data_IF_841789625500
#
_entry.id   IF_841789625500
#
_cell.length_a   1.000
_cell.length_b   1.000
_cell.length_c   1.000
_cell.angle_alpha   90.00
_cell.angle_beta   90.00
_cell.angle_gamma   90.00
#
_symmetry.space_group_name_H-M   'P 1'
#
loop_
_entity.id
_entity.type
_entity.pdbx_description
1 polymer ?
#
# COMPACT_ATOMS: atom_id res chain seq x y z
N UNK A 1 37.73 76.51 48.31
CA UNK A 1 38.35 76.64 46.75
C UNK A 1 38.09 74.39 46.85
N UNK A 2 36.80 74.33 46.09
CA UNK A 2 36.04 72.85 46.11
C UNK A 2 37.23 72.48 44.72
N UNK A 3 37.64 71.15 44.49
CA UNK A 3 37.84 71.01 43.47
C UNK A 3 36.39 69.41 42.71
N UNK A 4 36.00 70.36 41.44
CA UNK A 4 35.12 69.15 40.51
C UNK A 4 35.89 68.50 40.38
N UNK A 5 34.85 66.96 40.71
CA UNK A 5 35.82 65.30 40.17
C UNK A 5 34.47 65.61 38.78
N UNK A 6 34.99 64.96 37.47
CA UNK A 6 34.02 64.54 36.46
C UNK A 6 33.95 63.26 36.90
N UNK A 7 32.33 62.73 36.57
CA UNK A 7 31.61 62.06 36.61
C UNK A 7 31.82 60.88 35.14
N UNK A 8 32.50 60.00 34.59
CA UNK A 8 32.77 59.38 33.92
C UNK A 8 31.81 58.50 33.43
N UNK A 9 30.68 58.81 33.12
CA UNK A 9 29.65 58.15 32.54
C UNK A 9 29.88 57.07 31.35
N UNK A 10 30.26 55.83 31.91
CA UNK A 10 30.59 54.71 30.96
C UNK A 10 29.57 54.05 30.12
N UNK A 11 29.34 54.30 28.92
CA UNK A 11 27.77 53.63 28.31
C UNK A 11 28.08 52.18 28.21
N UNK A 12 27.99 51.21 28.95
CA UNK A 12 27.93 50.33 28.39
C UNK A 12 26.69 49.48 27.25
N UNK A 13 26.91 49.34 25.78
CA UNK A 13 26.54 48.81 24.95
C UNK A 13 26.05 47.27 25.13
N UNK A 14 24.88 47.01 25.06
CA UNK A 14 24.76 45.70 25.02
C UNK A 14 24.01 45.70 23.98
N UNK A 15 25.28 45.06 23.03
CA UNK A 15 25.00 44.26 21.92
C UNK A 15 23.51 43.10 21.95
N UNK A 16 22.17 43.06 21.66
CA UNK A 16 21.57 41.83 21.60
C UNK A 16 22.26 41.40 20.76
N UNK A 17 23.07 39.85 21.00
CA UNK A 17 23.09 38.97 20.56
C UNK A 17 22.64 38.32 19.51
N UNK A 18 21.98 38.40 18.41
CA UNK A 18 20.97 37.79 17.46
C UNK A 18 21.47 36.41 17.32
N UNK A 19 21.45 35.25 18.47
CA UNK A 19 20.87 34.04 18.44
C UNK A 19 20.05 33.24 17.30
N UNK A 20 20.99 33.14 16.41
CA UNK A 20 20.53 32.35 14.91
C UNK A 20 20.25 31.04 15.75
N UNK A 21 18.81 30.69 16.19
CA UNK A 21 18.29 29.02 16.30
C UNK A 21 17.97 28.67 14.98
N UNK A 22 18.74 28.70 14.93
CA UNK A 22 18.60 27.58 12.85
C UNK A 22 18.65 25.86 13.59
N UNK A 23 17.51 25.97 14.88
CA UNK A 23 16.59 24.41 14.76
C UNK A 23 16.46 24.07 13.37
N UNK A 24 17.71 22.89 12.85
CA UNK A 24 17.28 22.32 11.81
C UNK A 24 15.88 21.84 11.85
N UNK A 25 15.01 22.03 11.06
CA UNK A 25 14.00 21.16 11.38
C UNK A 25 14.36 19.91 10.56
N UNK A 26 14.58 19.01 11.23
CA UNK A 26 14.64 17.80 10.97
C UNK A 26 13.10 16.86 10.32
N UNK A 27 12.69 16.90 9.36
CA UNK A 27 12.06 16.13 8.77
C UNK A 27 11.96 14.43 9.03
N UNK A 28 11.21 13.96 10.25
CA UNK A 28 11.79 12.85 10.21
C UNK A 28 10.52 11.67 9.24
N UNK A 29 9.71 12.30 8.81
CA UNK A 29 8.67 11.56 8.26
C UNK A 29 8.32 12.08 6.98
N UNK A 30 7.76 11.54 6.19
CA UNK A 30 6.76 12.56 5.01
C UNK A 30 5.78 11.59 4.77
N UNK A 31 4.38 12.30 4.67
CA UNK A 31 3.37 11.54 4.05
C UNK A 31 3.70 11.37 2.52
N UNK A 32 2.32 10.07 2.22
CA UNK A 32 2.53 9.87 0.56
C UNK A 32 0.89 9.85 0.15
N UNK A 33 -0.34 9.79 1.54
CA UNK A 33 -1.34 10.40 1.34
C UNK A 33 -1.85 9.70 2.92
N UNK A 34 -3.32 10.56 2.50
CA UNK A 34 -4.25 10.61 3.90
C UNK A 34 -5.64 9.55 3.45
N UNK A 35 -6.27 8.46 4.51
CA UNK A 35 -7.46 7.97 3.92
C UNK A 35 -8.26 8.20 4.93
N UNK A 36 -9.65 9.12 4.83
CA UNK A 36 -10.14 9.10 5.84
C UNK A 36 -9.40 9.47 7.78
N UNK A 37 -8.18 9.76 7.13
CA UNK A 37 -7.21 10.56 8.75
C UNK A 37 -6.59 9.46 8.90
N UNK A 38 -6.48 8.56 8.47
CA UNK A 38 -5.35 7.23 8.31
C UNK A 38 -4.54 7.66 7.65
N UNK A 39 -3.03 8.21 7.85
CA UNK A 39 -2.01 8.68 7.52
C UNK A 39 -1.16 7.45 7.05
N UNK A 40 -0.49 7.47 5.36
CA UNK A 40 0.42 6.58 4.83
C UNK A 40 1.63 7.24 4.95
N UNK A 41 2.72 6.84 5.12
CA UNK A 41 4.08 7.39 5.04
C UNK A 41 4.79 6.92 4.24
N UNK A 42 6.31 7.69 3.44
CA UNK A 42 7.11 6.90 2.65
C UNK A 42 7.64 6.32 3.04
N UNK A 43 8.17 6.07 4.66
CA UNK A 43 8.50 4.75 5.07
C UNK A 43 7.97 3.16 4.60
N UNK A 44 6.14 3.57 4.81
CA UNK A 44 5.27 2.50 4.44
C UNK A 44 5.29 1.95 3.40
N UNK A 45 5.05 3.40 2.41
CA UNK A 45 5.30 2.98 0.85
C UNK A 45 6.65 2.05 0.17
N UNK A 46 7.68 2.70 1.39
CA UNK A 46 9.46 1.56 0.82
C UNK A 46 8.81 0.21 1.50
N UNK A 47 8.80 -0.01 2.52
CA UNK A 47 8.25 -1.41 2.93
C UNK A 47 7.39 -2.30 2.32
N UNK A 48 6.10 -2.01 1.94
CA UNK A 48 4.56 -2.26 0.91
C UNK A 48 5.67 -2.85 -0.06
N UNK A 49 6.50 -1.73 -1.07
CA UNK A 49 6.98 -1.88 -2.50
C UNK A 49 7.94 -2.96 -2.22
N UNK A 50 8.86 -3.15 -0.87
CA UNK A 50 9.60 -4.52 -0.81
C UNK A 50 8.90 -5.41 -0.71
N UNK A 51 7.86 -5.98 0.39
CA UNK A 51 7.14 -7.10 0.65
C UNK A 51 6.58 -7.03 -0.71
N UNK A 52 5.55 -6.92 -1.24
CA UNK A 52 5.30 -6.55 -2.68
C UNK A 52 6.08 -7.49 -3.30
N UNK A 53 7.68 -7.16 -3.42
CA UNK A 53 8.54 -8.18 -4.54
C UNK A 53 9.21 -9.11 -3.91
N UNK A 54 9.57 -8.85 -2.97
CA UNK A 54 10.49 -10.12 -1.52
C UNK A 54 9.04 -11.24 -1.20
N UNK A 55 8.38 -10.81 -0.36
CA UNK A 55 7.56 -11.77 0.44
C UNK A 55 5.89 -12.00 -0.37
N UNK A 56 5.96 -12.11 -1.94
CA UNK A 56 4.61 -11.77 -2.92
C UNK A 56 3.64 -13.44 -1.98
N UNK A 57 2.21 -12.95 -1.82
CA UNK A 57 0.97 -14.03 -1.56
C UNK A 57 1.28 -14.93 -2.84
N UNK A 58 0.80 -15.86 -2.40
CA UNK A 58 0.00 -17.05 -3.75
C UNK A 58 -0.64 -16.30 -4.66
N UNK A 59 -0.52 -16.47 -5.65
CA UNK A 59 -1.09 -16.09 -6.83
C UNK A 59 -1.20 -14.03 -7.31
N UNK A 60 -0.07 -13.51 -6.24
CA UNK A 60 0.50 -12.20 -6.64
C UNK A 60 1.63 -12.71 -7.13
N UNK A 61 1.75 -12.22 -8.62
CA UNK A 61 3.46 -12.38 -8.97
C UNK A 61 4.05 -11.61 -8.45
N UNK A 62 5.88 -11.87 -9.08
CA UNK A 62 6.59 -11.00 -8.11
C UNK A 62 6.72 -9.34 -9.04
N UNK A 63 5.94 -8.75 -8.80
CA UNK A 63 5.50 -7.55 -9.76
C UNK A 63 6.33 -6.27 -9.09
N UNK A 64 7.57 -6.03 -9.84
CA UNK A 64 7.84 -4.62 -9.77
C UNK A 64 6.95 -3.88 -9.83
N UNK A 65 6.25 -2.90 -9.00
CA UNK A 65 5.54 -1.99 -9.31
C UNK A 65 6.16 -0.49 -9.02
N UNK A 66 5.88 0.40 -10.21
CA UNK A 66 6.19 1.64 -9.83
C UNK A 66 5.39 2.44 -8.22
N UNK A 67 6.20 2.79 -7.86
CA UNK A 67 5.83 3.28 -6.11
C UNK A 67 4.35 4.28 -6.23
N UNK A 68 3.85 5.03 -7.11
CA UNK A 68 2.44 5.44 -7.50
C UNK A 68 1.53 4.15 -7.42
N UNK A 69 1.91 3.50 -8.07
CA UNK A 69 0.66 1.89 -8.30
C UNK A 69 0.98 1.21 -6.42
N UNK A 70 1.89 1.46 -5.92
CA UNK A 70 2.07 0.64 -4.62
C UNK A 70 1.29 1.55 -3.76
N UNK A 71 1.00 2.87 -4.08
CA UNK A 71 0.61 3.67 -2.62
C UNK A 71 -0.76 3.60 -3.39
N UNK A 72 -1.34 3.30 -4.32
CA UNK A 72 -2.71 3.45 -4.88
C UNK A 72 -3.35 1.92 -4.34
N UNK A 73 -2.65 1.07 -4.31
CA UNK A 73 -2.82 -0.57 -4.10
C UNK A 73 -2.81 -0.31 -2.47
N UNK A 74 -2.19 0.21 -1.50
CA UNK A 74 -2.24 0.97 0.02
C UNK A 74 -3.57 1.39 0.73
N UNK A 75 -3.63 2.20 0.04
CA UNK A 75 -4.99 3.29 -0.38
C UNK A 75 -6.08 2.08 -0.02
N UNK A 76 -6.29 1.70 -1.51
CA UNK A 76 -7.23 0.27 -1.36
C UNK A 76 -7.50 -0.22 -0.55
N UNK A 77 -6.20 -0.79 0.02
CA UNK A 77 -6.29 -1.88 1.36
C UNK A 77 -6.79 -0.78 2.44
N UNK A 78 -6.32 0.36 2.52
CA UNK A 78 -6.64 0.85 3.95
C UNK A 78 -8.68 1.43 4.05
N UNK A 79 -8.86 1.39 1.97
CA UNK A 79 -10.42 1.12 2.29
C UNK A 79 -11.36 0.39 2.47
N UNK A 80 -10.57 -0.91 1.72
CA UNK A 80 -11.21 -2.53 2.55
C UNK A 80 -10.95 -2.89 3.91
N UNK A 81 -9.48 -2.38 4.51
CA UNK A 81 -9.89 -2.73 5.78
C UNK A 81 -10.92 -1.77 6.50
N UNK A 82 -10.80 -0.62 6.22
CA UNK A 82 -12.16 0.12 7.09
C UNK A 82 -13.35 -0.39 6.58
N UNK A 83 -13.90 -0.45 5.72
CA UNK A 83 -15.09 -1.29 5.29
C UNK A 83 -15.07 -2.38 6.09
N UNK A 84 -14.13 -3.31 6.42
CA UNK A 84 -14.19 -4.64 6.87
C UNK A 84 -14.19 -4.45 8.34
N UNK A 85 -13.20 -3.36 9.16
CA UNK A 85 -13.93 -2.91 10.33
C UNK A 85 -15.51 -2.60 10.47
N UNK A 86 -15.80 -1.83 9.66
CA UNK A 86 -17.27 -1.07 10.28
C UNK A 86 -18.31 -2.62 9.57
N UNK A 87 -18.16 -3.43 9.23
CA UNK A 87 -18.94 -4.56 8.78
C UNK A 87 -19.05 -5.98 9.85
N UNK A 88 -17.42 -5.87 10.71
CA UNK A 88 -17.44 -6.31 11.46
C UNK A 88 -16.74 -7.89 10.66
N UNK A 89 -16.76 -7.71 10.38
CA UNK A 89 -15.96 -9.40 9.17
C UNK A 89 -15.02 -9.77 9.56
N UNK A 90 -14.66 -10.97 9.57
CA UNK A 90 -13.80 -11.75 10.11
C UNK A 90 -12.50 -11.74 10.71
N UNK A 91 -12.38 -12.74 10.92
CA UNK A 91 -10.76 -12.43 11.80
C UNK A 91 -9.69 -13.89 10.90
N UNK A 92 -8.64 -13.49 10.94
CA UNK A 92 -7.71 -14.51 10.24
C UNK A 92 -7.38 -15.61 11.22
N UNK A 93 -7.84 -16.71 10.86
CA UNK A 93 -7.00 -17.65 11.90
C UNK A 93 -5.93 -17.99 12.02
N UNK A 94 -4.80 -18.48 12.96
CA UNK A 94 -3.57 -18.70 13.18
C UNK A 94 -2.98 -19.25 12.83
N UNK A 95 -3.35 -20.60 12.12
CA UNK A 95 -2.99 -22.00 11.57
C UNK A 95 -2.77 -21.17 10.27
N UNK A 96 -3.78 -20.48 9.56
CA UNK A 96 -3.63 -19.91 8.09
C UNK A 96 -2.32 -18.78 8.38
N UNK A 97 -2.65 -17.77 8.95
CA UNK A 97 -1.67 -16.61 9.26
C UNK A 97 -0.05 -17.21 9.37
N UNK A 98 0.32 -18.29 10.15
CA UNK A 98 1.35 -18.79 10.25
C UNK A 98 1.96 -19.64 8.64
N UNK A 99 0.96 -20.45 8.56
CA UNK A 99 1.16 -21.15 7.25
C UNK A 99 1.83 -20.02 6.40
N UNK A 100 1.10 -18.45 6.23
CA UNK A 100 1.51 -17.77 4.98
C UNK A 100 2.54 -17.14 5.34
N UNK A 101 2.77 -16.97 6.90
CA UNK A 101 3.98 -15.94 7.53
C UNK A 101 5.47 -16.77 7.56
N UNK A 102 5.10 -18.08 7.44
CA UNK A 102 6.32 -19.03 7.39
C UNK A 102 6.94 -18.61 5.98
N UNK A 103 6.22 -19.10 4.86
CA UNK A 103 5.69 -19.09 3.25
C UNK A 103 6.68 -17.33 2.66
N UNK A 104 6.41 -16.94 3.10
CA UNK A 104 6.73 -15.31 3.23
C UNK A 104 8.12 -15.09 3.81
N UNK A 105 8.46 -15.47 5.06
CA UNK A 105 9.74 -15.57 5.85
C UNK A 105 10.80 -16.49 4.92
N UNK A 106 10.53 -17.65 4.16
CA UNK A 106 11.36 -18.64 3.40
C UNK A 106 11.56 -17.58 2.04
N UNK A 107 10.57 -16.90 0.77
CA UNK A 107 10.89 -16.15 0.09
C UNK A 107 11.40 -14.85 0.10
N UNK A 108 11.24 -14.01 1.32
CA UNK A 108 12.16 -13.04 2.13
C UNK A 108 13.95 -13.52 2.02
N UNK A 109 13.98 -14.53 2.60
CA UNK A 109 15.44 -14.71 2.50
C UNK A 109 16.28 -15.46 1.53
N UNK A 110 15.17 -16.03 -0.10
CA UNK A 110 15.36 -16.22 -1.11
C UNK A 110 15.78 -14.72 -2.05
N UNK A 111 15.17 -13.38 -1.66
CA UNK A 111 15.22 -12.43 -2.51
C UNK A 111 16.09 -11.81 -2.72
N UNK A 112 16.63 -11.48 -4.34
CA UNK A 112 17.50 -11.58 -4.76
C UNK A 112 18.06 -9.45 -4.69
N UNK A 113 17.10 -8.85 -4.55
CA UNK A 113 16.95 -7.58 -3.69
C UNK A 113 16.30 -7.17 -2.77
N UNK A 114 17.20 -7.40 -1.54
CA UNK A 114 16.09 -7.53 -0.15
C UNK A 114 16.31 -6.00 0.26
N UNK A 115 15.41 -5.85 1.15
CA UNK A 115 14.79 -4.64 1.53
C UNK A 115 16.26 -3.99 1.79
N UNK A 116 16.04 -2.45 1.82
CA UNK A 116 16.97 -1.67 2.29
C UNK A 116 17.00 -1.70 4.17
N UNK A 117 15.99 -1.93 4.90
CA UNK A 117 15.91 -2.18 6.01
C UNK A 117 15.25 -3.58 6.31
N UNK A 118 15.97 -4.01 7.39
CA UNK A 118 15.65 -5.36 7.73
C UNK A 118 13.58 -4.82 8.44
N UNK A 119 13.06 -5.91 7.64
CA UNK A 119 11.88 -6.68 8.04
C UNK A 119 11.68 -7.31 9.22
N UNK A 120 11.25 -6.54 10.65
CA UNK A 120 11.16 -7.72 11.77
C UNK A 120 9.99 -8.70 11.11
N UNK A 121 10.06 -9.90 12.01
CA UNK A 121 9.03 -11.39 11.89
C UNK A 121 7.54 -10.42 12.36
N UNK A 122 7.74 -9.85 13.39
CA UNK A 122 6.12 -9.04 13.53
C UNK A 122 5.94 -8.62 12.67
N UNK A 123 6.41 -7.29 12.00
CA UNK A 123 6.13 -6.68 10.71
C UNK A 123 5.46 -7.37 9.46
N UNK A 124 6.51 -8.64 9.07
CA UNK A 124 5.95 -9.56 8.24
C UNK A 124 4.82 -10.01 8.63
N UNK A 125 4.53 -10.54 9.73
CA UNK A 125 3.34 -11.14 10.25
C UNK A 125 2.14 -10.58 9.91
N UNK A 126 2.21 -9.12 10.62
CA UNK A 126 1.30 -8.45 10.36
C UNK A 126 0.87 -7.57 9.15
N UNK A 127 1.66 -7.27 8.38
CA UNK A 127 1.54 -6.86 6.52
C UNK A 127 0.43 -8.54 6.11
N UNK A 128 1.04 -9.27 6.38
CA UNK A 128 0.23 -11.19 6.01
C UNK A 128 -1.00 -11.10 6.62
N UNK A 129 -1.50 -10.84 7.65
CA UNK A 129 -2.33 -10.41 8.12
C UNK A 129 -3.39 -9.50 7.85
N UNK A 130 -2.81 -8.03 7.27
CA UNK A 130 -4.04 -7.05 6.43
C UNK A 130 -4.09 -7.84 5.11
N UNK A 131 -3.17 -8.31 4.95
CA UNK A 131 -3.38 -8.74 3.04
C UNK A 131 -4.27 -9.36 2.75
N UNK A 132 -4.30 -10.87 4.24
CA UNK A 132 -5.52 -11.76 4.16
C UNK A 132 -6.83 -11.11 4.63
N UNK A 133 -6.94 -10.18 5.53
CA UNK A 133 -8.37 -9.32 5.97
C UNK A 133 -8.90 -8.95 4.60
N UNK A 134 -8.19 -8.19 3.52
CA UNK A 134 -8.18 -7.48 2.41
C UNK A 134 -8.34 -8.31 1.37
N UNK A 135 -8.26 -9.78 1.13
CA UNK A 135 -8.75 -10.81 0.39
C UNK A 135 -9.59 -11.29 0.84
N UNK A 136 -10.27 -11.72 2.06
CA UNK A 136 -11.30 -12.22 2.39
C UNK A 136 -12.54 -11.17 2.69
N UNK A 137 -12.15 -10.20 2.76
CA UNK A 137 -13.32 -8.77 2.04
C UNK A 137 -13.66 -8.86 0.96
N UNK A 138 -12.93 -8.62 0.00
CA UNK A 138 -12.81 -9.05 -1.35
C UNK A 138 -13.32 -10.22 -2.11
N UNK A 139 -13.16 -11.56 -1.46
CA UNK A 139 -13.93 -12.61 -1.73
C UNK A 139 -15.58 -12.71 -1.02
N UNK A 140 -15.89 -12.57 0.00
CA UNK A 140 -16.77 -12.03 1.09
C UNK A 140 -18.16 -11.06 -0.23
N UNK A 141 -17.58 -10.14 -0.40
CA UNK A 141 -18.18 -8.74 -0.72
C UNK A 141 -18.56 -8.26 -2.61
N UNK A 142 -17.24 -9.12 -2.83
CA UNK A 142 -17.04 -8.45 -4.32
C UNK A 142 -17.70 -10.25 -5.00
N UNK A 143 -16.20 -10.93 -4.71
CA UNK A 143 -16.21 -12.45 -5.73
C UNK A 143 -17.18 -13.07 -5.57
N UNK A 144 -17.99 -13.24 -4.40
CA UNK A 144 -18.86 -14.29 -4.45
C UNK A 144 -20.00 -14.19 -5.37
N UNK A 145 -20.35 -12.76 -5.64
CA UNK A 145 -21.23 -11.99 -6.65
C UNK A 145 -21.19 -12.15 -8.07
N UNK A 146 -19.92 -12.40 -8.35
CA UNK A 146 -19.47 -12.75 -9.71
C UNK A 146 -19.44 -14.01 -10.16
N UNK A 147 -20.36 -13.91 -11.46
CA UNK A 147 -20.87 -14.99 -12.36
C UNK A 147 -20.58 -15.20 -13.34
N UNK A 148 -19.53 -16.41 -14.19
CA UNK A 148 -18.76 -16.12 -15.83
C UNK A 148 -19.90 -17.30 -16.33
N UNK A 149 -21.07 -17.25 -16.96
CA UNK A 149 -22.08 -18.15 -17.98
C UNK A 149 -21.64 -19.02 -19.19
N UNK A 150 -21.94 -20.28 -19.11
CA UNK A 150 -21.01 -20.91 -19.77
C UNK A 150 -21.40 -20.36 -21.43
N UNK A 151 -22.39 -19.70 -22.00
CA UNK A 151 -22.05 -18.85 -22.76
C UNK A 151 -21.41 -17.84 -23.39
N UNK A 152 -20.94 -16.89 -22.29
CA UNK A 152 -20.12 -16.26 -22.32
C UNK A 152 -19.00 -16.98 -22.59
N UNK A 153 -18.34 -18.11 -21.84
CA UNK A 153 -17.03 -19.17 -22.42
C UNK A 153 -17.13 -19.23 -23.83
N UNK A 154 -18.06 -19.74 -24.43
CA UNK A 154 -18.35 -19.90 -25.75
C UNK A 154 -18.29 -19.16 -26.58
N UNK A 155 -18.37 -17.80 -26.37
CA UNK A 155 -18.47 -16.64 -27.18
C UNK A 155 -17.25 -16.60 -27.10
N UNK A 156 -16.51 -16.41 -26.07
CA UNK A 156 -14.73 -15.89 -25.74
C UNK A 156 -13.59 -16.86 -26.99
N UNK A 157 -14.58 -17.96 -26.28
CA UNK A 157 -13.22 -19.55 -26.96
C UNK A 157 -13.48 -19.30 -28.82
N UNK A 158 -14.63 -19.03 -28.98
CA UNK A 158 -14.78 -18.56 -30.24
C UNK A 158 -14.03 -17.25 -31.10
N UNK A 159 -14.27 -16.68 -30.26
CA UNK A 159 -13.72 -15.45 -30.71
C UNK A 159 -11.71 -15.89 -30.71
N UNK A 160 -11.26 -16.02 -29.46
CA UNK A 160 -9.44 -16.58 -29.54
C UNK A 160 -9.62 -17.71 -30.60
N UNK A 161 -10.66 -18.65 -30.85
CA UNK A 161 -10.04 -19.81 -31.14
C UNK A 161 -9.78 -19.02 -33.25
N UNK A 162 -10.96 -17.59 -33.54
CA UNK A 162 -10.66 -16.75 -34.89
C UNK A 162 -9.64 -15.66 -35.03
N UNK A 163 -8.80 -15.36 -33.72
CA UNK A 163 -7.42 -14.95 -33.50
C UNK A 163 -6.50 -15.35 -34.55
N UNK A 164 -5.93 -14.55 -35.39
CA UNK A 164 -4.63 -15.41 -35.98
C UNK A 164 -3.61 -15.75 -35.09
N UNK A 165 -2.77 -17.12 -35.01
CA UNK A 165 -1.66 -17.18 -34.16
C UNK A 165 -2.36 -18.04 -33.02
N UNK A 166 -3.56 -18.30 -33.13
CA UNK A 166 -4.32 -19.41 -32.10
C UNK A 166 -3.63 -21.00 -32.38
N UNK A 167 -3.15 -21.37 -30.80
CA UNK A 167 -2.23 -22.58 -31.05
C UNK A 167 -3.01 -23.70 -31.02
N UNK A 168 -4.03 -23.27 -30.60
CA UNK A 168 -5.38 -24.83 -30.07
C UNK A 168 -5.15 -25.15 -28.65
N UNK A 169 -4.52 -24.75 -28.23
CA UNK A 169 -4.02 -25.56 -26.34
C UNK A 169 -4.97 -24.80 -25.30
N UNK A 170 -5.86 -23.78 -25.96
CA UNK A 170 -6.58 -23.16 -24.52
C UNK A 170 -7.75 -23.56 -24.27
N UNK A 171 -8.04 -24.35 -23.20
CA UNK A 171 -9.28 -25.17 -22.44
C UNK A 171 -10.00 -24.00 -21.86
N UNK A 172 -11.07 -24.80 -22.19
CA UNK A 172 -12.79 -24.06 -21.65
C UNK A 172 -12.79 -23.62 -20.13
N UNK A 173 -11.76 -24.11 -19.23
CA UNK A 173 -11.61 -24.06 -18.17
C UNK A 173 -10.81 -22.88 -18.08
N UNK A 174 -9.65 -22.99 -18.38
CA UNK A 174 -8.71 -21.20 -18.14
C UNK A 174 -8.99 -20.40 -18.87
N UNK A 175 -10.26 -20.38 -19.93
CA UNK A 175 -10.73 -19.04 -19.99
C UNK A 175 -11.91 -18.71 -19.22
N UNK A 176 -12.44 -19.78 -18.84
CA UNK A 176 -13.53 -19.34 -17.49
C UNK A 176 -13.07 -18.84 -16.43
N UNK A 177 -12.05 -19.14 -15.98
CA UNK A 177 -10.55 -18.73 -14.69
C UNK A 177 -10.62 -17.21 -15.00
N UNK A 178 -9.63 -17.11 -16.30
CA UNK A 178 -9.19 -15.59 -16.12
C UNK A 178 -10.32 -14.77 -17.03
N UNK A 179 -11.75 -15.19 -17.15
CA UNK A 179 -12.95 -14.04 -17.70
C UNK A 179 -13.42 -13.99 -15.64
N UNK A 180 -13.46 -14.79 -14.76
CA UNK A 180 -14.20 -14.75 -14.09
C UNK A 180 -12.77 -13.51 -13.17
N UNK A 181 -11.86 -14.17 -13.20
CA UNK A 181 -10.35 -12.82 -12.90
C UNK A 181 -10.76 -11.32 -13.20
N UNK A 182 -10.87 -11.53 -14.86
CA UNK A 182 -11.22 -10.53 -14.83
C UNK A 182 -12.62 -9.48 -14.35
N UNK A 183 -13.55 -10.45 -14.28
CA UNK A 183 -14.51 -9.21 -13.76
C UNK A 183 -14.67 -9.15 -12.62
N UNK A 184 -13.51 -9.80 -11.52
CA UNK A 184 -13.91 -9.67 -9.86
C UNK A 184 -12.56 -8.45 -10.13
N UNK A 185 -11.49 -8.42 -10.90
CA UNK A 185 -11.04 -7.06 -10.76
C UNK A 185 -11.75 -5.97 -11.32
N UNK A 186 -12.94 -5.82 -12.21
CA UNK A 186 -13.71 -4.92 -12.63
C UNK A 186 -14.32 -4.36 -11.34
N UNK A 187 -15.23 -6.04 -10.75
CA UNK A 187 -16.00 -5.58 -9.67
C UNK A 187 -15.11 -4.83 -8.62
N UNK A 188 -13.91 -5.26 -8.21
CA UNK A 188 -13.32 -4.36 -7.24
C UNK A 188 -12.67 -2.77 -7.71
N UNK A 189 -12.65 -2.94 -8.98
CA UNK A 189 -12.24 -1.42 -9.47
C UNK A 189 -13.91 -0.38 -9.48
N UNK A 190 -14.73 -1.08 -9.62
CA UNK A 190 -16.37 -0.06 -9.49
C UNK A 190 -16.35 -0.43 -8.23
N UNK A 191 -16.29 -1.08 -6.62
CA UNK A 191 -16.30 -0.71 -5.64
C UNK A 191 -15.47 0.35 -4.91
N UNK A 192 -14.25 0.08 -5.57
CA UNK A 192 -13.21 1.26 -5.04
C UNK A 192 -13.86 3.22 -5.24
N UNK A 193 -14.18 3.03 -6.82
CA UNK A 193 -14.29 3.55 -6.97
C UNK A 193 -15.86 4.39 -6.30
N UNK A 194 -17.10 3.63 -6.07
CA UNK A 194 -18.23 3.96 -5.38
C UNK A 194 -17.56 4.33 -4.02
N UNK A 195 -16.50 3.56 -3.15
CA UNK A 195 -16.04 3.81 -1.98
C UNK A 195 -14.61 5.31 -1.88
N UNK A 196 -14.11 5.12 -3.05
CA UNK A 196 -13.63 6.67 -2.97
C UNK A 196 -14.11 7.69 -3.38
N UNK A 197 -15.38 7.88 -3.57
CA UNK A 197 -16.29 9.07 -3.85
C UNK A 197 -16.21 9.51 -2.51
N UNK A 198 -16.60 8.49 -1.60
CA UNK A 198 -17.33 8.76 0.04
C UNK A 198 -15.98 8.88 0.33
N UNK A 199 -14.90 8.91 0.70
CA UNK A 199 -13.69 9.04 1.52
C UNK A 199 -12.92 10.29 1.21
N UNK A 200 -12.28 10.67 2.20
CA UNK A 200 -11.37 12.09 2.16
C UNK A 200 -9.85 11.24 2.08
N UNK A 201 -9.72 11.58 0.77
CA UNK A 201 -8.49 11.09 0.17
C UNK A 201 -7.83 12.18 -0.09
N UNK A 202 -6.51 12.49 0.93
CA UNK A 202 -5.54 13.38 0.52
C UNK A 202 -4.33 12.81 -0.58
N UNK A 203 -3.64 13.22 -1.09
CA UNK A 203 -2.84 12.68 -1.73
C UNK A 203 -1.78 14.03 -1.61
N UNK A 204 -0.34 13.50 -1.39
CA UNK A 204 1.22 14.55 -0.86
C UNK A 204 1.95 14.37 -2.30
N UNK A 205 2.46 15.13 -2.67
CA UNK A 205 3.10 15.43 -3.70
C UNK A 205 4.51 14.47 -3.77
N UNK A 206 4.22 13.32 -5.02
CA UNK A 206 6.07 12.25 -4.35
C UNK A 206 6.82 12.99 -5.79
N UNK A 207 7.58 13.12 -5.12
CA UNK A 207 8.91 12.99 -5.94
C UNK A 207 9.14 11.85 -6.89
N UNK A 208 9.05 11.97 -8.88
CA UNK A 208 9.85 10.50 -9.15
C UNK A 208 11.09 10.31 -9.17
N UNK A 209 11.48 9.59 -8.40
CA UNK A 209 13.06 8.81 -7.82
C UNK A 209 13.11 7.60 -8.88
#
# INVERSE_FOLDING_TARGET
MNPCVPILLVLLSLSPAAGRADEGYRVYESTVASVNGEVLFVSDLAREACLLRCAAMPGTGEEILPLREVRDRMILDTLALQEQRKLLLGTVDNVTLTGYAREAESRMAACPSPCEREIAPGELREWIRRKLLVRDFFNRRVAVFVEVKGDDVRREMARRSSAPGYDGKLTREEVREEMLEARIGQEIRNWQARVASKARIVLSPMEDR
#
